data_IF_225245984842
#
_entry.id   IF_225245984842
#
_cell.length_a   1.000
_cell.length_b   1.000
_cell.length_c   1.000
_cell.angle_alpha   90.00
_cell.angle_beta   90.00
_cell.angle_gamma   90.00
#
_symmetry.space_group_name_H-M   'P 1'
#
loop_
_entity.id
_entity.type
_entity.pdbx_description
1 polymer ?
#
# COMPACT_ATOMS: atom_id res chain seq x y z
N UNK A 1 17.28 -24.60 -80.49
CA UNK A 1 18.27 -24.42 -79.06
C UNK A 1 18.47 -23.43 -78.70
N UNK A 2 18.94 -22.30 -77.46
CA UNK A 2 18.16 -22.36 -76.34
C UNK A 2 17.21 -21.66 -76.60
N UNK A 3 16.46 -21.80 -75.26
CA UNK A 3 15.24 -20.31 -74.82
C UNK A 3 15.52 -19.40 -73.67
N UNK A 4 15.09 -17.89 -73.96
CA UNK A 4 15.41 -17.42 -73.09
C UNK A 4 14.96 -17.38 -71.84
N UNK A 5 14.82 -17.82 -70.31
CA UNK A 5 14.09 -17.86 -69.21
C UNK A 5 14.19 -16.43 -69.06
N UNK A 6 13.01 -16.02 -68.30
CA UNK A 6 12.90 -14.52 -68.04
C UNK A 6 12.98 -14.67 -66.42
N UNK A 7 13.18 -13.80 -65.82
CA UNK A 7 13.19 -14.06 -64.16
C UNK A 7 11.90 -12.97 -64.02
N UNK A 8 11.04 -13.93 -62.94
CA UNK A 8 10.01 -13.77 -62.55
C UNK A 8 10.32 -12.39 -61.25
N UNK A 9 9.73 -11.32 -62.07
CA UNK A 9 9.54 -10.12 -60.59
C UNK A 9 8.83 -10.37 -60.13
N UNK A 10 8.85 -11.04 -58.74
CA UNK A 10 8.20 -11.14 -57.68
C UNK A 10 8.25 -9.17 -57.19
N UNK A 11 6.62 -9.31 -56.53
CA UNK A 11 6.60 -7.90 -56.47
C UNK A 11 6.42 -7.33 -54.76
N UNK A 12 7.10 -6.43 -54.56
CA UNK A 12 8.44 -6.76 -53.28
C UNK A 12 6.66 -6.09 -52.39
N UNK A 13 6.40 -5.01 -53.14
CA UNK A 13 4.50 -4.86 -52.06
C UNK A 13 4.05 -5.96 -51.22
N UNK A 14 3.46 -6.95 -51.71
CA UNK A 14 2.83 -7.92 -51.06
C UNK A 14 4.01 -8.75 -49.82
N UNK A 15 4.83 -8.64 -49.70
CA UNK A 15 5.82 -9.31 -48.86
C UNK A 15 6.13 -8.72 -47.42
N UNK A 16 6.18 -7.06 -47.97
CA UNK A 16 5.91 -5.92 -46.67
C UNK A 16 4.71 -5.88 -45.88
N UNK A 17 3.73 -6.31 -46.71
CA UNK A 17 2.32 -6.43 -45.94
C UNK A 17 1.63 -7.01 -44.80
N UNK A 18 2.38 -8.78 -44.92
CA UNK A 18 2.55 -9.76 -44.33
C UNK A 18 3.39 -9.47 -43.57
N UNK A 19 4.57 -9.15 -43.36
CA UNK A 19 5.42 -8.87 -42.09
C UNK A 19 4.95 -7.91 -41.42
N UNK A 20 4.26 -6.99 -41.97
CA UNK A 20 3.77 -5.65 -40.66
C UNK A 20 2.46 -6.50 -40.17
N UNK A 21 1.33 -7.32 -40.52
CA UNK A 21 0.53 -7.77 -39.46
C UNK A 21 0.52 -8.72 -38.93
N UNK A 22 2.36 -9.59 -39.11
CA UNK A 22 3.04 -10.65 -38.61
C UNK A 22 3.23 -10.03 -37.35
N UNK A 23 3.93 -8.91 -37.14
CA UNK A 23 4.76 -8.00 -36.65
C UNK A 23 3.38 -7.68 -35.25
N UNK A 24 2.29 -6.67 -36.08
CA UNK A 24 1.32 -6.51 -34.84
C UNK A 24 1.16 -7.53 -34.06
N UNK A 25 0.98 -9.09 -34.75
CA UNK A 25 0.33 -10.04 -33.89
C UNK A 25 1.06 -10.08 -33.11
N UNK A 26 2.38 -10.22 -33.18
CA UNK A 26 2.99 -11.14 -32.18
C UNK A 26 3.75 -10.22 -31.06
N UNK A 27 3.87 -8.84 -31.28
CA UNK A 27 3.84 -8.04 -30.04
C UNK A 27 2.68 -7.32 -29.23
N UNK A 28 1.31 -6.89 -30.13
CA UNK A 28 0.48 -7.15 -29.39
C UNK A 28 -0.58 -8.34 -28.76
N UNK A 29 -0.44 -9.30 -29.05
CA UNK A 29 -1.15 -10.40 -28.28
C UNK A 29 -0.37 -10.53 -27.15
N UNK A 30 1.49 -10.78 -26.88
CA UNK A 30 1.16 -10.75 -25.12
C UNK A 30 1.05 -9.53 -24.27
N UNK A 31 1.07 -8.64 -24.91
CA UNK A 31 0.76 -7.29 -24.29
C UNK A 31 -1.34 -7.24 -24.41
N UNK A 32 -1.63 -7.71 -24.71
CA UNK A 32 -2.85 -7.87 -24.38
C UNK A 32 -3.51 -9.20 -23.95
N UNK A 33 -2.48 -9.85 -23.94
CA UNK A 33 -2.43 -10.93 -22.61
C UNK A 33 -2.31 -10.75 -21.22
N UNK A 34 -1.21 -10.02 -20.97
CA UNK A 34 -0.65 -9.44 -19.93
C UNK A 34 -1.58 -8.59 -19.24
N UNK A 35 -2.51 -7.50 -20.23
CA UNK A 35 -3.22 -7.34 -19.38
C UNK A 35 -4.93 -7.31 -19.16
N UNK A 36 -4.92 -8.40 -20.10
CA UNK A 36 -6.24 -8.76 -19.93
C UNK A 36 -6.08 -10.12 -18.25
N UNK A 37 -4.58 -10.69 -18.36
CA UNK A 37 -4.43 -11.34 -16.94
C UNK A 37 -3.94 -10.77 -16.06
N UNK A 38 -4.06 -9.58 -15.89
CA UNK A 38 -3.17 -8.56 -14.92
C UNK A 38 -4.44 -7.71 -14.89
N UNK A 39 -5.18 -6.84 -15.03
CA UNK A 39 -6.07 -6.13 -14.69
C UNK A 39 -6.55 -5.81 -13.62
N UNK A 40 -6.36 -4.66 -13.33
CA UNK A 40 -6.56 -4.48 -11.54
C UNK A 40 -7.58 -4.84 -10.94
N UNK A 41 -7.38 -6.34 -10.09
CA UNK A 41 -7.98 -7.01 -9.30
C UNK A 41 -8.60 -6.21 -8.53
N UNK A 42 -10.46 -6.74 -8.68
CA UNK A 42 -11.40 -6.73 -7.24
C UNK A 42 -11.56 -5.34 -6.83
N UNK A 43 -13.35 -5.62 -6.79
CA UNK A 43 -13.90 -5.00 -6.23
C UNK A 43 -13.47 -4.28 -4.49
N UNK A 44 -13.26 -2.98 -4.44
CA UNK A 44 -12.32 -2.30 -3.19
C UNK A 44 -12.86 -3.11 -1.92
N UNK A 45 -11.92 -3.72 -1.03
CA UNK A 45 -12.32 -4.54 0.10
C UNK A 45 -13.31 -3.23 1.10
N UNK A 46 -13.70 -4.02 1.63
CA UNK A 46 -14.98 -3.54 2.55
C UNK A 46 -13.81 -3.15 4.29
N UNK A 47 -13.60 -2.19 4.62
CA UNK A 47 -13.02 -1.51 5.78
C UNK A 47 -14.25 -1.82 7.05
N UNK A 48 -13.14 -2.99 8.01
CA UNK A 48 -13.95 -3.43 9.30
C UNK A 48 -14.72 -2.44 10.08
N UNK A 49 -15.81 -3.03 10.50
CA UNK A 49 -16.48 -1.89 11.19
C UNK A 49 -15.77 -1.39 12.67
N UNK A 50 -14.89 -2.38 13.38
CA UNK A 50 -13.53 -1.52 14.43
C UNK A 50 -12.49 -2.64 13.64
N UNK A 51 -10.94 -1.98 14.39
CA UNK A 51 -9.94 -1.74 14.30
C UNK A 51 -9.18 -2.16 15.59
N UNK A 52 -8.30 -3.25 16.37
CA UNK A 52 -8.24 -3.10 17.33
C UNK A 52 -8.39 -2.48 18.65
N UNK A 53 -9.90 -2.50 18.75
CA UNK A 53 -10.61 -2.35 19.64
C UNK A 53 -10.83 -0.89 18.98
N UNK A 54 -11.13 0.39 18.15
CA UNK A 54 -10.94 1.66 18.03
C UNK A 54 -12.06 1.52 16.94
N UNK A 55 -12.71 2.37 16.84
CA UNK A 55 -14.07 2.78 15.96
C UNK A 55 -14.11 3.56 14.80
N UNK A 56 -14.50 3.20 13.72
CA UNK A 56 -14.63 4.58 13.01
C UNK A 56 -14.37 5.61 13.07
N UNK A 57 -13.40 6.71 12.91
CA UNK A 57 -13.30 8.08 13.68
C UNK A 57 -14.74 8.57 13.58
N UNK A 58 -15.59 8.59 12.47
CA UNK A 58 -16.81 8.99 12.45
C UNK A 58 -17.84 8.99 13.33
N UNK A 59 -17.74 7.43 13.59
CA UNK A 59 -18.25 6.88 14.73
C UNK A 59 -18.02 7.25 16.27
N UNK A 60 -16.16 7.57 16.49
CA UNK A 60 -16.14 7.93 17.98
C UNK A 60 -16.26 9.40 18.07
N UNK A 61 -16.40 10.45 16.68
CA UNK A 61 -16.44 11.78 16.86
C UNK A 61 -17.75 12.22 17.08
N UNK A 62 -19.03 11.20 16.38
CA UNK A 62 -20.28 11.22 16.58
C UNK A 62 -20.68 10.95 18.04
N UNK A 63 -20.45 10.17 18.58
CA UNK A 63 -20.18 9.94 19.83
C UNK A 63 -20.35 10.27 21.45
N UNK A 64 -19.31 11.52 20.56
CA UNK A 64 -18.47 12.76 21.44
C UNK A 64 -19.43 13.92 21.45
N UNK A 65 -19.66 14.36 20.35
CA UNK A 65 -20.46 15.98 20.17
C UNK A 65 -21.03 15.33 18.28
N UNK A 66 -22.40 14.83 18.17
CA UNK A 66 -22.31 14.76 16.25
C UNK A 66 -22.51 16.16 15.77
N UNK A 67 -23.47 17.54 16.77
CA UNK A 67 -23.65 18.93 16.05
C UNK A 67 -22.32 19.46 15.73
N UNK A 68 -21.10 19.22 16.93
CA UNK A 68 -19.72 20.04 16.74
C UNK A 68 -18.98 19.20 15.78
N UNK A 69 -19.42 18.07 16.03
CA UNK A 69 -18.30 17.35 15.16
C UNK A 69 -18.39 16.71 13.56
N UNK A 70 -19.80 17.38 13.14
CA UNK A 70 -20.48 17.28 11.83
C UNK A 70 -19.07 17.53 10.88
N UNK A 71 -18.37 18.85 11.03
CA UNK A 71 -17.36 19.88 10.06
C UNK A 71 -15.86 18.72 9.94
N UNK A 72 -15.77 17.53 11.31
CA UNK A 72 -14.55 17.23 11.51
C UNK A 72 -14.98 15.43 10.95
N UNK A 73 -16.08 15.08 10.92
CA UNK A 73 -16.74 13.95 9.86
C UNK A 73 -16.56 14.08 8.52
N UNK A 74 -16.97 15.27 8.14
CA UNK A 74 -17.37 15.17 6.40
C UNK A 74 -15.81 15.09 6.05
N UNK A 75 -14.87 15.92 6.83
CA UNK A 75 -13.74 16.62 6.38
C UNK A 75 -12.70 15.31 6.26
N UNK A 76 -13.01 14.19 7.37
CA UNK A 76 -12.38 12.50 7.41
C UNK A 76 -12.76 11.85 6.30
N UNK A 77 -14.30 11.84 5.81
CA UNK A 77 -14.85 10.99 5.12
C UNK A 77 -14.09 11.17 3.57
N UNK A 78 -14.38 12.51 3.30
CA UNK A 78 -13.73 13.45 2.04
C UNK A 78 -12.04 13.21 2.16
N UNK A 79 -11.39 12.82 3.36
CA UNK A 79 -9.98 12.75 3.04
C UNK A 79 -9.71 11.31 2.87
N UNK A 80 -10.83 10.37 3.43
CA UNK A 80 -10.41 8.84 3.02
C UNK A 80 -10.83 8.26 2.00
N UNK A 81 -11.98 9.13 1.24
CA UNK A 81 -12.54 9.19 -0.15
C UNK A 81 -11.11 9.35 -1.21
N UNK A 82 -10.93 10.49 -0.95
CA UNK A 82 -9.45 11.37 -2.01
C UNK A 82 -8.47 10.26 -1.84
N UNK A 83 -8.33 9.66 -0.70
CA UNK A 83 -6.73 8.98 -0.41
C UNK A 83 -7.18 8.09 -1.03
N UNK A 84 -8.00 6.72 -0.94
CA UNK A 84 -8.31 5.43 -1.43
C UNK A 84 -8.55 5.92 -2.98
N UNK A 85 -8.78 6.73 -3.62
CA UNK A 85 -8.81 6.81 -4.56
C UNK A 85 -7.19 6.98 -5.50
N UNK A 86 -6.67 7.78 -4.65
CA UNK A 86 -4.77 7.90 -4.85
C UNK A 86 -4.39 6.66 -4.60
N UNK A 87 -4.51 5.77 -3.78
CA UNK A 87 -4.19 4.49 -3.20
C UNK A 87 -4.36 3.49 -4.67
N UNK A 88 -5.38 3.76 -5.09
CA UNK A 88 -5.82 2.91 -6.07
C UNK A 88 -5.23 3.29 -7.69
N UNK A 89 -5.10 4.24 -7.81
CA UNK A 89 -4.45 5.21 -8.99
C UNK A 89 -2.99 4.62 -9.06
N UNK A 90 -2.28 4.54 -7.51
CA UNK A 90 -0.80 4.00 -7.71
C UNK A 90 -0.91 2.48 -7.50
N UNK A 91 -2.13 1.72 -7.70
CA UNK A 91 -2.02 0.57 -7.81
C UNK A 91 -2.45 0.16 -9.46
N UNK A 92 -2.63 0.96 -10.33
CA UNK A 92 -3.38 0.96 -11.56
C UNK A 92 -4.64 0.62 -11.52
N UNK A 93 -5.57 0.91 -10.82
CA UNK A 93 -6.45 1.04 -10.20
C UNK A 93 -6.99 0.25 -9.69
N UNK A 94 -6.71 -0.54 -9.17
CA UNK A 94 -6.71 -1.80 -8.09
C UNK A 94 -8.51 -1.20 -6.68
N UNK A 95 -9.11 -2.30 -6.57
CA UNK A 95 -9.76 -2.09 -5.63
C UNK A 95 -9.12 -1.41 -4.49
N UNK A 96 -9.64 -0.34 -3.98
CA UNK A 96 -8.42 0.44 -2.55
C UNK A 96 -9.45 0.58 -1.71
N UNK A 97 -9.46 0.93 -0.16
CA UNK A 97 -10.16 1.43 0.93
C UNK A 97 -9.16 1.83 1.94
N UNK A 98 -9.63 3.51 2.25
CA UNK A 98 -9.19 4.04 2.95
C UNK A 98 -10.02 4.31 4.32
N UNK A 99 -9.83 3.81 5.56
CA UNK A 99 -10.61 4.15 6.88
C UNK A 99 -9.89 4.48 8.01
N UNK A 100 -9.75 5.64 8.60
CA UNK A 100 -9.58 6.60 9.74
C UNK A 100 -10.36 5.71 11.02
N UNK A 101 -9.70 4.94 12.08
CA UNK A 101 -10.26 4.67 13.52
C UNK A 101 -9.33 5.73 14.20
N UNK A 102 -10.08 5.73 15.54
CA UNK A 102 -10.41 6.45 16.50
C UNK A 102 -10.86 5.90 18.02
N UNK A 103 -10.41 5.99 19.53
CA UNK A 103 -10.51 5.42 20.20
C UNK A 103 -11.42 6.42 21.04
N UNK A 104 -12.15 6.08 22.01
CA UNK A 104 -13.35 6.69 22.34
C UNK A 104 -12.92 8.74 23.00
N UNK A 105 -11.78 8.66 23.29
CA UNK A 105 -10.97 9.85 24.00
C UNK A 105 -10.64 10.44 22.82
N UNK A 106 -10.49 10.32 21.47
CA UNK A 106 -10.41 10.34 20.24
C UNK A 106 -8.25 11.19 20.31
N UNK A 107 -7.88 10.50 21.43
CA UNK A 107 -6.46 10.84 21.55
C UNK A 107 -5.43 9.19 20.63
N UNK A 108 -6.00 8.33 20.21
CA UNK A 108 -5.36 7.19 19.34
C UNK A 108 -5.74 7.23 18.03
N UNK A 109 -5.38 7.87 16.86
CA UNK A 109 -5.73 7.47 15.41
C UNK A 109 -4.53 6.40 14.61
N UNK A 110 -6.28 5.82 14.12
CA UNK A 110 -5.11 4.94 13.18
C UNK A 110 -5.60 4.88 11.62
N UNK A 111 -4.99 4.85 10.48
CA UNK A 111 -5.66 5.16 9.62
C UNK A 111 -4.72 3.43 8.54
N UNK A 112 -6.13 3.11 8.29
CA UNK A 112 -5.98 1.55 7.86
C UNK A 112 -6.41 1.79 5.89
N UNK A 113 -5.50 1.04 5.58
CA UNK A 113 -5.36 1.10 4.04
C UNK A 113 -5.52 -0.31 3.27
N UNK A 114 -6.23 -0.74 2.67
CA UNK A 114 -6.02 -1.80 1.97
C UNK A 114 -6.37 -1.94 0.73
N UNK A 115 -5.45 -2.61 -0.47
CA UNK A 115 -5.58 -2.27 -1.60
C UNK A 115 -5.21 -4.11 -2.40
N UNK A 116 -6.23 -4.19 -2.99
CA UNK A 116 -6.40 -5.95 -3.91
C UNK A 116 -4.81 -5.57 -4.98
N UNK A 117 -4.07 -5.40 -4.05
CA UNK A 117 -2.59 -5.59 -5.14
C UNK A 117 -1.28 -5.79 -3.95
N UNK A 118 -0.67 -6.70 -4.70
CA UNK A 118 0.78 -6.86 -4.17
C UNK A 118 1.77 -5.38 -4.34
N UNK A 119 1.99 -5.12 -2.95
CA UNK A 119 3.18 -3.65 -2.10
C UNK A 119 4.49 -4.65 -2.21
N UNK A 120 5.19 -3.39 -2.79
CA UNK A 120 6.74 -3.52 -2.26
C UNK A 120 6.84 -3.96 -0.43
N UNK A 121 8.08 -4.31 -0.04
CA UNK A 121 8.35 -5.03 1.06
C UNK A 121 8.48 -3.15 2.09
N UNK A 122 7.78 -3.31 3.00
CA UNK A 122 8.49 -1.64 3.62
C UNK A 122 10.26 -1.41 3.68
N UNK A 123 10.89 -0.63 3.45
CA UNK A 123 12.12 -0.40 3.74
C UNK A 123 12.31 0.78 5.15
N UNK A 124 13.73 0.25 5.54
CA UNK A 124 14.28 1.39 6.64
C UNK A 124 15.42 1.72 5.83
N UNK A 125 16.25 2.96 5.68
CA UNK A 125 17.09 4.00 4.80
C UNK A 125 18.34 3.17 5.51
N UNK A 126 19.14 2.94 4.95
CA UNK A 126 20.65 2.72 5.63
C UNK A 126 20.83 3.59 6.91
N UNK A 127 21.64 4.02 8.18
CA UNK A 127 21.83 5.19 8.63
C UNK A 127 23.35 4.26 9.59
N UNK A 128 24.21 4.85 9.25
CA UNK A 128 25.85 4.72 9.86
C UNK A 128 25.45 5.23 11.50
N UNK A 129 25.00 4.10 12.27
CA UNK A 129 24.98 4.70 13.82
C UNK A 129 26.00 5.05 14.51
N UNK A 130 27.27 4.08 14.12
CA UNK A 130 28.64 4.64 14.50
C UNK A 130 28.87 5.96 14.54
N UNK A 131 29.23 6.27 12.98
CA UNK A 131 29.55 7.75 12.61
C UNK A 131 28.28 8.42 13.02
N UNK A 132 27.16 8.51 13.65
CA UNK A 132 26.60 9.31 13.76
C UNK A 132 25.93 9.35 15.31
N UNK A 133 27.18 8.33 15.92
CA UNK A 133 27.03 8.50 17.36
C UNK A 133 25.68 8.00 18.11
N UNK A 134 24.96 7.28 17.60
CA UNK A 134 23.72 7.16 17.89
C UNK A 134 23.79 5.38 18.27
N UNK A 135 23.00 5.43 19.16
CA UNK A 135 22.96 4.33 20.32
C UNK A 135 21.69 3.00 18.86
N UNK A 136 20.79 3.49 18.43
CA UNK A 136 19.75 3.00 16.97
C UNK A 136 19.69 3.77 16.01
N UNK A 137 19.35 3.20 14.98
CA UNK A 137 18.70 3.97 13.77
C UNK A 137 17.33 4.33 14.26
N UNK A 138 17.16 6.04 13.70
CA UNK A 138 16.32 6.68 13.67
C UNK A 138 15.07 6.18 13.13
N UNK A 139 15.07 5.53 12.26
CA UNK A 139 13.99 4.36 11.30
C UNK A 139 14.57 2.97 11.82
N UNK A 140 13.70 1.79 12.03
CA UNK A 140 14.23 0.39 12.56
C UNK A 140 12.86 -0.10 11.79
N UNK A 141 13.65 -0.96 10.74
CA UNK A 141 12.35 -2.11 10.44
C UNK A 141 12.61 -3.58 10.79
N UNK A 142 11.24 -3.90 11.45
CA UNK A 142 11.01 -5.02 12.79
C UNK A 142 10.28 -5.65 11.59
N UNK A 143 10.03 -7.31 11.99
CA UNK A 143 9.30 -7.87 11.37
C UNK A 143 8.30 -8.88 12.39
N UNK A 144 7.43 -9.00 12.14
CA UNK A 144 6.21 -9.97 13.69
C UNK A 144 5.71 -10.55 12.90
N UNK A 145 6.15 -12.03 12.78
CA UNK A 145 5.40 -13.10 11.46
C UNK A 145 5.56 -12.55 9.96
N UNK A 146 4.42 -12.52 9.42
CA UNK A 146 4.11 -11.92 8.19
C UNK A 146 4.15 -10.51 7.84
N UNK A 147 3.98 -9.50 9.02
CA UNK A 147 4.12 -8.18 9.18
C UNK A 147 4.99 -7.20 9.20
N UNK A 148 5.76 -6.88 8.44
CA UNK A 148 6.54 -5.56 8.49
C UNK A 148 6.18 -4.66 9.42
N UNK A 149 6.62 -3.71 10.01
CA UNK A 149 6.37 -2.43 10.97
C UNK A 149 7.68 -1.84 10.93
N UNK A 150 7.66 -0.52 10.28
CA UNK A 150 8.69 0.30 10.61
C UNK A 150 8.48 1.12 11.65
N UNK A 151 9.36 1.55 12.85
CA UNK A 151 9.88 2.04 13.80
C UNK A 151 10.67 3.06 14.03
N UNK A 152 10.04 4.60 14.42
CA UNK A 152 10.75 5.55 14.65
C UNK A 152 11.49 5.64 15.87
N UNK A 153 12.65 5.81 16.02
CA UNK A 153 13.25 5.73 17.28
C UNK A 153 13.66 7.43 17.47
N UNK A 154 13.68 7.72 18.90
CA UNK A 154 14.43 9.12 19.55
C UNK A 154 15.95 8.84 19.38
N UNK A 155 16.34 9.81 18.92
CA UNK A 155 17.28 9.76 19.06
C UNK A 155 18.12 9.68 20.55
N UNK A 156 19.53 8.74 20.78
CA UNK A 156 19.97 8.02 22.11
C UNK A 156 21.52 8.15 21.57
N UNK A 157 22.19 9.01 22.67
CA UNK A 157 23.40 9.16 22.31
C UNK A 157 24.27 7.65 22.60
N UNK A 158 25.41 7.28 22.32
CA UNK A 158 26.12 6.17 22.60
C UNK A 158 26.00 5.55 23.92
N UNK A 159 25.00 4.30 24.09
CA UNK A 159 25.14 3.82 25.07
C UNK A 159 23.72 3.70 26.03
N UNK A 160 23.08 5.20 25.54
CA UNK A 160 21.45 5.28 25.86
C UNK A 160 20.31 4.59 25.05
N UNK A 161 19.89 4.18 24.85
CA UNK A 161 18.73 3.65 24.55
C UNK A 161 17.77 4.55 23.98
N UNK A 162 17.46 4.73 23.07
CA UNK A 162 16.07 5.63 22.23
C UNK A 162 15.10 5.77 23.64
N UNK A 163 14.22 6.77 23.99
CA UNK A 163 13.41 7.07 24.88
C UNK A 163 11.85 6.44 24.33
N UNK A 164 11.71 4.92 25.36
CA UNK A 164 10.42 4.31 24.76
C UNK A 164 9.61 4.58 24.73
N UNK A 165 9.10 6.06 25.57
CA UNK A 165 8.13 6.75 25.15
C UNK A 165 7.90 7.84 24.68
N UNK A 166 8.70 8.11 23.58
CA UNK A 166 8.61 8.91 22.61
C UNK A 166 9.14 8.38 20.68
N UNK A 167 9.89 6.98 21.26
CA UNK A 167 9.55 6.07 19.79
C UNK A 167 8.36 5.54 19.50
N UNK A 168 8.21 5.31 18.69
CA UNK A 168 6.98 4.49 18.27
C UNK A 168 6.36 4.20 16.09
N UNK A 169 5.55 3.36 16.50
CA UNK A 169 5.76 2.53 15.27
C UNK A 169 5.11 3.38 14.15
N UNK A 170 5.40 3.71 13.09
CA UNK A 170 4.59 5.09 12.38
C UNK A 170 3.42 3.98 11.37
N UNK A 171 4.08 2.62 11.01
CA UNK A 171 3.31 2.12 9.75
C UNK A 171 3.44 0.58 10.15
N UNK A 172 2.83 -0.11 10.09
CA UNK A 172 2.70 -1.97 10.09
C UNK A 172 2.27 -2.34 8.53
N UNK A 173 2.46 -3.35 7.81
CA UNK A 173 2.21 -3.38 6.51
C UNK A 173 2.43 -5.07 6.41
N UNK A 174 1.14 -5.54 5.85
CA UNK A 174 1.15 -7.29 5.15
C UNK A 174 1.22 -7.04 3.71
N UNK A 175 1.92 -8.17 3.25
CA UNK A 175 1.50 -7.66 1.38
C UNK A 175 1.09 -9.39 0.83
N UNK A 176 0.43 -10.33 0.25
CA UNK A 176 0.28 -11.21 -0.44
C UNK A 176 0.05 -10.79 -2.10
N UNK A 177 0.11 -11.54 -2.52
CA UNK A 177 -0.33 -12.11 -3.75
C UNK A 177 -1.87 -11.28 -4.53
N UNK A 178 -2.56 -10.75 -3.51
CA UNK A 178 -4.12 -10.14 -4.24
C UNK A 178 -4.43 -9.05 -3.31
N UNK A 179 -3.32 -9.02 -2.57
CA UNK A 179 -3.62 -8.01 -1.58
C UNK A 179 -2.76 -7.34 -0.46
N UNK A 180 -2.62 -6.15 -0.13
CA UNK A 180 -2.05 -5.66 0.36
C UNK A 180 -2.56 -4.81 1.83
N UNK A 181 -2.22 -4.63 3.32
CA UNK A 181 -3.12 -4.09 4.38
C UNK A 181 -2.16 -3.82 5.24
N UNK A 182 -2.30 -2.12 4.94
CA UNK A 182 -1.40 -0.96 6.09
C UNK A 182 -2.13 -0.39 6.84
N UNK A 183 -1.18 -0.24 8.34
CA UNK A 183 -1.78 0.45 9.00
C UNK A 183 -0.53 0.94 9.92
N UNK A 184 -1.10 2.52 9.51
CA UNK A 184 -0.63 3.64 9.47
C UNK A 184 -1.24 4.19 11.18
N UNK A 185 -0.29 4.93 11.33
CA UNK A 185 -0.47 5.40 12.90
C UNK A 185 -0.26 7.12 12.98
N UNK A 186 -1.10 7.77 13.37
CA UNK A 186 -1.29 9.28 12.68
C UNK A 186 -0.89 10.19 14.24
N UNK A 187 -0.10 9.48 15.13
CA UNK A 187 0.66 9.90 16.42
C UNK A 187 1.34 9.01 17.36
N UNK A 188 1.61 9.47 18.28
CA UNK A 188 2.61 8.81 19.35
C UNK A 188 1.96 8.00 20.10
N UNK A 189 0.51 8.46 21.18
CA UNK A 189 0.02 7.91 21.89
C UNK A 189 -0.89 6.22 21.46
N UNK A 190 -0.29 5.42 22.21
CA UNK A 190 -0.37 4.26 22.43
C UNK A 190 0.15 3.14 21.27
N UNK A 191 0.73 4.25 20.43
CA UNK A 191 1.80 3.46 18.92
C UNK A 191 3.17 2.81 19.28
N UNK A 192 3.24 2.52 20.78
CA UNK A 192 4.77 2.25 21.42
C UNK A 192 4.90 0.67 20.28
N UNK A 193 3.91 -0.24 20.75
CA UNK A 193 4.39 -1.51 20.68
C UNK A 193 4.02 -2.25 19.21
N UNK A 194 5.47 -2.59 18.34
CA UNK A 194 5.02 -3.19 17.01
C UNK A 194 4.18 -4.47 16.96
N UNK A 195 4.10 -5.38 17.80
CA UNK A 195 3.78 -6.70 17.90
C UNK A 195 2.20 -6.08 18.15
N UNK A 196 1.85 -5.19 19.55
CA UNK A 196 0.24 -4.79 19.00
C UNK A 196 -0.57 -4.53 18.08
N UNK A 197 0.33 -3.32 17.41
CA UNK A 197 0.04 -2.58 15.61
C UNK A 197 0.43 -3.86 14.69
N UNK A 198 1.58 -5.42 14.75
CA UNK A 198 1.47 -6.34 13.81
C UNK A 198 -0.22 -6.83 13.98
N UNK A 199 -0.72 -7.44 15.51
CA UNK A 199 -1.81 -7.79 15.63
C UNK A 199 -3.18 -7.22 15.23
N UNK A 200 -2.92 -5.77 14.47
CA UNK A 200 -4.26 -5.22 14.45
C UNK A 200 -4.06 -5.29 13.02
N UNK A 201 -2.74 -5.04 12.34
CA UNK A 201 -2.76 -5.80 10.76
C UNK A 201 -3.09 -7.19 10.25
N UNK A 202 -2.92 -7.99 11.50
CA UNK A 202 -3.31 -9.42 10.97
C UNK A 202 -4.59 -9.27 11.19
N UNK A 203 -5.22 -8.86 12.42
CA UNK A 203 -6.65 -8.48 12.50
C UNK A 203 -7.82 -8.12 10.98
N UNK A 204 -7.08 -6.85 10.37
CA UNK A 204 -7.39 -6.48 9.23
C UNK A 204 -7.34 -7.33 8.25
N UNK A 205 -5.93 -7.82 8.26
CA UNK A 205 -6.17 -8.71 6.82
C UNK A 205 -7.05 -9.61 6.88
N UNK A 206 -7.33 -10.42 8.00
CA UNK A 206 -8.54 -11.50 7.64
C UNK A 206 -9.90 -11.03 7.43
N UNK A 207 -10.15 -9.36 7.97
CA UNK A 207 -11.79 -8.77 7.79
C UNK A 207 -11.70 -8.62 6.46
N UNK A 208 -10.91 -7.86 6.02
CA UNK A 208 -10.71 -7.39 4.70
C UNK A 208 -10.48 -8.32 3.21
N UNK A 209 -9.66 -9.15 3.35
CA UNK A 209 -9.17 -10.50 3.04
C UNK A 209 -10.27 -11.17 2.22
#
# INVERSE_FOLDING_TARGET
MPVPRRPLTARPVVVGLIGVLVGAFLVGVPWLVLSLLGGPSGQAPTAPANLGGLRRAEEAIAKVDAVRGKASIDRITKTDQETAARVSAAYDGAGAVVQEYQDERLSRTLQLIAVRAPSPELFAPYEDVQALREAKPGTELVRIGAVQCLLHNTRGGPGNDPDPALSFVTNCQRTGPGLTVTVRTNGIEGNHDPQELAGIVEQAWREVG
#
